data_IF_243750853140
#
_entry.id   IF_243750853140
#
_cell.length_a   1.000
_cell.length_b   1.000
_cell.length_c   1.000
_cell.angle_alpha   90.00
_cell.angle_beta   90.00
_cell.angle_gamma   90.00
#
_symmetry.space_group_name_H-M   'P 1'
#
loop_
_entity.id
_entity.type
_entity.pdbx_description
1 polymer ?
#
# COMPACT_ATOMS: atom_id res chain seq x y z
N UNK A 1 -20.50 7.49 -32.36
CA UNK A 1 -19.97 7.48 -30.84
C UNK A 1 -19.08 7.10 -30.24
N UNK A 2 -18.09 8.43 -30.54
CA UNK A 2 -16.24 8.24 -30.41
C UNK A 2 -16.08 8.64 -29.53
N UNK A 3 -15.03 8.02 -28.77
CA UNK A 3 -14.26 8.30 -27.42
C UNK A 3 -14.36 8.06 -26.13
N UNK A 4 -14.82 7.14 -25.58
CA UNK A 4 -13.85 7.04 -24.34
C UNK A 4 -13.02 6.14 -24.07
N UNK A 5 -11.60 7.08 -24.16
CA UNK A 5 -10.20 6.28 -24.14
C UNK A 5 -9.87 6.95 -22.79
N UNK A 6 -10.49 6.16 -21.49
CA UNK A 6 -9.83 6.78 -20.51
C UNK A 6 -8.43 7.35 -20.39
N UNK A 7 -8.84 8.60 -20.30
CA UNK A 7 -6.83 8.83 -19.99
C UNK A 7 -6.34 7.92 -18.96
N UNK A 8 -5.43 6.61 -19.21
CA UNK A 8 -4.58 6.05 -18.18
C UNK A 8 -3.61 6.82 -17.88
N UNK A 9 -3.39 7.94 -17.00
CA UNK A 9 -1.93 8.09 -16.47
C UNK A 9 -1.38 7.14 -16.41
N UNK A 10 0.00 7.44 -16.26
CA UNK A 10 1.54 6.14 -15.95
C UNK A 10 2.04 7.65 -14.84
N UNK A 11 1.88 6.44 -14.03
CA UNK A 11 3.10 7.59 -12.98
C UNK A 11 4.21 6.13 -12.41
N UNK A 12 4.95 6.97 -12.08
CA UNK A 12 6.71 5.66 -11.33
C UNK A 12 5.86 5.59 -10.23
N UNK A 13 6.50 4.19 -10.08
CA UNK A 13 6.64 3.47 -8.95
C UNK A 13 7.17 4.13 -7.39
N UNK A 14 7.99 4.76 -7.89
CA UNK A 14 8.29 5.71 -6.40
C UNK A 14 7.16 6.85 -6.38
N UNK A 15 6.52 7.34 -7.04
CA UNK A 15 5.48 8.29 -7.37
C UNK A 15 3.91 8.00 -6.66
N UNK A 16 4.06 6.27 -7.08
CA UNK A 16 2.63 5.56 -5.98
C UNK A 16 2.57 5.53 -5.05
N UNK A 17 4.12 5.35 -4.42
CA UNK A 17 4.15 4.55 -3.43
C UNK A 17 4.09 6.05 -1.86
N UNK A 18 4.58 7.35 -2.34
CA UNK A 18 4.89 8.41 -1.70
C UNK A 18 3.65 8.99 -1.34
N UNK A 19 2.59 8.67 -2.74
CA UNK A 19 1.00 8.99 -2.17
C UNK A 19 0.59 8.04 -1.23
N UNK A 20 0.21 7.91 0.24
CA UNK A 20 -0.79 7.52 1.24
C UNK A 20 -1.51 7.16 0.37
N UNK A 21 -2.34 5.97 0.32
CA UNK A 21 -3.31 5.87 0.15
C UNK A 21 -4.75 6.13 1.28
N UNK A 22 -6.05 6.38 0.42
CA UNK A 22 -6.64 6.73 1.70
C UNK A 22 -7.12 6.48 2.75
N UNK A 23 -6.76 7.21 4.23
CA UNK A 23 -7.17 6.00 5.54
C UNK A 23 -8.78 5.74 5.59
N UNK A 24 -8.79 4.80 5.82
CA UNK A 24 -10.23 4.10 5.76
C UNK A 24 -10.67 4.41 7.08
N UNK A 25 -12.18 4.83 6.92
CA UNK A 25 -13.12 4.84 7.61
C UNK A 25 -14.01 4.03 8.62
N UNK A 26 -13.89 4.24 9.71
CA UNK A 26 -14.65 2.97 10.55
C UNK A 26 -15.40 3.35 11.61
N UNK A 27 -16.21 2.92 12.03
CA UNK A 27 -17.56 3.26 13.25
C UNK A 27 -16.47 3.08 14.40
N UNK A 28 -16.16 3.87 15.33
CA UNK A 28 -15.96 3.80 16.14
C UNK A 28 -17.08 3.09 17.50
N UNK A 29 -16.88 1.90 17.92
CA UNK A 29 -18.14 1.21 18.75
C UNK A 29 -17.81 1.12 19.87
N UNK A 30 -17.14 1.74 20.79
CA UNK A 30 -16.47 1.70 22.43
C UNK A 30 -15.50 0.24 22.09
N UNK A 31 -15.01 0.08 21.11
CA UNK A 31 -13.67 -1.01 21.08
C UNK A 31 -13.11 -0.47 22.27
N UNK A 32 -12.53 -1.62 23.01
CA UNK A 32 -11.30 -1.28 24.00
C UNK A 32 -10.22 -0.37 23.29
N UNK A 33 -9.29 0.31 24.26
CA UNK A 33 -8.48 1.05 23.97
C UNK A 33 -7.29 0.61 24.02
N UNK A 34 -7.54 -0.95 24.49
CA UNK A 34 -6.60 -2.29 24.87
C UNK A 34 -6.38 -3.02 23.33
N UNK A 35 -4.77 -2.72 22.99
CA UNK A 35 -4.64 -4.20 22.14
C UNK A 35 -5.11 -5.16 21.90
N UNK A 36 -5.26 -5.51 23.18
CA UNK A 36 -4.94 -7.33 23.64
C UNK A 36 -6.24 -7.24 24.93
N UNK A 37 -6.96 -8.21 25.00
CA UNK A 37 -7.85 -8.88 26.16
C UNK A 37 -6.79 -9.35 27.09
N UNK A 38 -5.10 -10.04 26.48
CA UNK A 38 -4.68 -10.83 27.40
C UNK A 38 -3.57 -9.35 27.86
N UNK A 39 -3.29 -9.53 29.12
CA UNK A 39 -2.03 -8.75 29.98
C UNK A 39 -1.19 -8.75 29.49
N UNK A 40 -0.48 -9.97 29.37
CA UNK A 40 0.49 -10.39 28.81
C UNK A 40 1.20 -9.84 27.70
N UNK A 41 0.21 -9.68 26.70
CA UNK A 41 0.88 -8.85 25.32
C UNK A 41 0.56 -7.84 25.46
N UNK A 42 0.16 -7.36 26.48
CA UNK A 42 -0.27 -5.64 26.54
C UNK A 42 0.94 -4.37 25.59
N UNK A 43 0.68 -3.46 24.80
CA UNK A 43 2.21 -3.30 24.58
C UNK A 43 2.61 -2.20 25.12
N UNK A 44 2.18 -1.65 26.27
CA UNK A 44 2.69 -1.32 27.35
C UNK A 44 3.94 -2.20 27.92
N UNK A 45 4.21 -3.57 28.09
CA UNK A 45 5.00 -4.58 28.35
C UNK A 45 5.75 -4.56 27.47
N UNK A 46 5.88 -3.70 26.49
CA UNK A 46 7.20 -3.81 25.17
C UNK A 46 8.24 -3.27 26.18
N UNK A 47 9.02 -4.00 26.96
CA UNK A 47 10.47 -3.39 27.29
C UNK A 47 11.26 -2.45 26.53
N UNK A 48 11.29 -3.15 25.29
CA UNK A 48 12.73 -3.20 24.37
C UNK A 48 11.96 -3.07 23.03
N UNK A 49 12.61 -1.73 22.28
CA UNK A 49 12.03 -1.84 20.51
C UNK A 49 13.26 -1.95 20.77
N UNK A 50 13.34 -2.49 19.41
CA UNK A 50 15.01 -2.43 18.16
C UNK A 50 14.90 -1.72 17.61
N UNK A 51 16.34 -1.13 17.28
CA UNK A 51 16.13 -0.03 15.93
C UNK A 51 16.50 -1.07 14.77
N UNK A 52 16.04 -1.09 13.63
CA UNK A 52 16.23 -1.64 12.40
C UNK A 52 16.67 -0.61 11.52
N UNK A 53 18.33 -0.34 11.55
CA UNK A 53 18.98 0.03 10.70
C UNK A 53 18.92 0.33 9.43
N UNK A 54 18.98 -0.61 9.05
CA UNK A 54 18.86 -1.20 7.76
C UNK A 54 17.45 -0.46 7.05
N UNK A 55 16.36 -0.77 8.03
CA UNK A 55 14.92 -0.24 7.02
C UNK A 55 14.37 1.55 7.40
N UNK A 56 15.62 2.16 6.19
CA UNK A 56 15.45 3.53 6.22
C UNK A 56 15.41 3.69 4.81
N UNK A 57 14.67 5.18 4.38
CA UNK A 57 14.48 5.43 3.34
C UNK A 57 15.54 5.87 2.54
N UNK A 58 17.01 5.70 2.90
CA UNK A 58 18.20 5.86 2.30
C UNK A 58 18.81 4.33 1.58
N UNK A 59 18.28 3.78 2.48
CA UNK A 59 19.17 2.18 2.05
C UNK A 59 17.94 1.43 1.41
N UNK A 60 16.17 1.89 1.21
CA UNK A 60 15.90 1.52 0.45
C UNK A 60 15.93 1.77 -1.22
N UNK A 61 16.51 3.49 -1.20
CA UNK A 61 16.51 4.03 -2.50
C UNK A 61 17.85 3.55 -3.19
N UNK A 62 19.16 2.87 -2.13
CA UNK A 62 20.21 2.10 -2.65
C UNK A 62 20.03 0.92 -3.20
N UNK A 63 19.37 0.19 -2.59
CA UNK A 63 19.22 -0.86 -3.20
C UNK A 63 18.19 -1.40 -4.16
N UNK A 64 16.59 -0.48 -4.00
CA UNK A 64 15.89 -0.28 -5.00
C UNK A 64 15.61 0.60 -6.12
N UNK A 65 16.39 1.98 -5.81
CA UNK A 65 16.18 3.45 -6.37
C UNK A 65 15.95 2.99 -7.93
N UNK A 66 16.43 2.08 -8.33
CA UNK A 66 16.27 1.73 -9.92
C UNK A 66 15.26 1.15 -10.21
N UNK A 67 14.72 0.27 -9.37
CA UNK A 67 13.27 0.19 -10.04
C UNK A 67 11.83 1.03 -9.29
N UNK A 68 12.57 1.29 -8.19
CA UNK A 68 11.09 2.78 -7.80
C UNK A 68 10.99 4.06 -9.13
N UNK A 69 12.36 4.50 -9.92
CA UNK A 69 12.83 5.09 -11.05
C UNK A 69 11.98 4.94 -12.23
N UNK A 70 12.30 3.50 -13.01
CA UNK A 70 12.05 2.94 -13.96
C UNK A 70 11.03 2.23 -14.28
N UNK A 71 10.03 2.01 -12.86
CA UNK A 71 8.94 0.87 -12.86
C UNK A 71 7.86 1.87 -13.34
N UNK A 72 7.21 1.77 -14.37
CA UNK A 72 6.12 2.69 -14.70
C UNK A 72 4.93 1.67 -14.37
N UNK A 73 3.82 2.24 -13.90
CA UNK A 73 2.16 1.95 -13.71
C UNK A 73 1.36 2.85 -13.68
N UNK A 74 0.19 2.39 -14.02
CA UNK A 74 -0.77 2.97 -15.01
C UNK A 74 -1.62 3.43 -13.46
N UNK A 75 -2.40 4.76 -13.26
CA UNK A 75 -2.76 4.64 -12.22
C UNK A 75 -4.47 4.18 -12.39
N UNK A 76 -5.08 3.76 -11.60
CA UNK A 76 -6.04 3.12 -11.22
C UNK A 76 -7.33 4.53 -11.48
N UNK A 77 -8.24 4.44 -12.33
CA UNK A 77 -9.43 5.28 -11.36
C UNK A 77 -10.01 5.12 -10.28
N UNK A 78 -9.55 5.32 -9.74
CA UNK A 78 -10.21 5.28 -7.40
C UNK A 78 -11.52 5.32 -7.68
N UNK A 79 -12.46 4.17 -7.10
CA UNK A 79 -13.96 4.82 -7.31
C UNK A 79 -14.23 6.14 -6.57
N UNK A 80 -15.12 7.22 -7.65
CA UNK A 80 -15.35 8.42 -7.25
C UNK A 80 -15.91 8.44 -6.13
N UNK A 81 -16.24 7.50 -5.87
CA UNK A 81 -17.34 7.42 -4.70
C UNK A 81 -16.19 7.08 -2.79
N UNK A 82 -16.58 8.16 -1.83
CA UNK A 82 -15.53 7.74 -0.68
C UNK A 82 -15.63 6.27 -0.27
N UNK A 83 -14.78 5.85 0.30
CA UNK A 83 -14.96 4.62 0.78
C UNK A 83 -15.76 4.89 2.16
N UNK A 84 -16.96 3.89 1.96
CA UNK A 84 -17.50 3.91 2.89
C UNK A 84 -17.44 3.44 4.04
N UNK A 85 -17.14 3.49 5.63
CA UNK A 85 -16.98 3.29 6.77
C UNK A 85 -17.30 1.94 7.02
N UNK A 86 -16.64 1.20 8.02
CA UNK A 86 -16.90 -0.31 8.15
C UNK A 86 -16.98 -0.80 9.34
N UNK A 87 -17.75 -1.36 9.82
CA UNK A 87 -18.39 -1.57 11.06
C UNK A 87 -17.84 -3.20 11.86
N UNK A 88 -16.86 -4.04 10.83
CA UNK A 88 -16.76 -5.29 11.25
C UNK A 88 -15.56 -5.22 10.20
N UNK A 89 -14.81 -6.78 10.64
CA UNK A 89 -13.79 -7.31 9.30
C UNK A 89 -14.10 -7.68 8.53
N UNK A 90 -15.38 -8.05 7.82
CA UNK A 90 -15.53 -8.34 6.66
C UNK A 90 -16.01 -6.98 5.66
N UNK A 91 -16.24 -5.92 6.13
CA UNK A 91 -16.39 -4.77 5.49
C UNK A 91 -14.96 -4.32 5.45
N UNK A 92 -13.87 -4.37 6.30
CA UNK A 92 -12.18 -4.30 5.76
C UNK A 92 -11.70 -4.80 5.41
N UNK A 93 -12.15 -6.11 4.62
CA UNK A 93 -11.69 -7.18 3.73
C UNK A 93 -12.29 -6.68 2.44
N UNK A 94 -13.71 -6.15 2.17
CA UNK A 94 -14.26 -6.19 1.39
C UNK A 94 -13.47 -4.48 0.90
N UNK A 95 -13.00 -3.41 1.64
CA UNK A 95 -12.43 -2.40 1.19
C UNK A 95 -11.02 -2.29 0.95
N UNK A 96 -10.26 -3.47 1.52
CA UNK A 96 -8.52 -4.17 1.15
C UNK A 96 -9.18 -4.75 -0.05
N UNK A 97 -9.59 -5.01 -0.46
CA UNK A 97 -9.74 -6.26 -2.40
C UNK A 97 -10.07 -4.94 -3.19
N UNK A 98 -11.00 -3.93 -2.64
CA UNK A 98 -11.54 -3.19 -3.76
C UNK A 98 -10.43 -1.98 -3.97
N UNK A 99 -10.15 -1.26 -3.06
CA UNK A 99 -9.34 -0.27 -2.98
C UNK A 99 -7.48 -0.45 -2.70
N UNK A 100 -7.05 -1.38 -2.29
CA UNK A 100 -5.13 -1.75 -2.08
C UNK A 100 -5.12 -2.97 -2.91
N UNK A 101 -6.23 -3.84 -3.08
CA UNK A 101 -5.28 -4.85 -4.20
C UNK A 101 -4.85 -4.73 -5.17
N UNK A 102 -5.60 -4.19 -6.34
CA UNK A 102 -5.49 -4.12 -7.44
C UNK A 102 -4.60 -3.30 -7.65
N UNK A 103 -4.34 -2.40 -6.98
CA UNK A 103 -2.99 -1.03 -6.87
C UNK A 103 -1.76 -2.08 -6.71
N UNK A 104 -1.71 -3.12 -5.56
CA UNK A 104 -0.71 -3.78 -5.06
C UNK A 104 -0.09 -4.66 -6.44
N UNK A 105 -0.98 -5.42 -6.71
CA UNK A 105 -0.83 -6.55 -7.37
C UNK A 105 -0.19 -6.15 -8.86
N UNK A 106 -1.07 -4.83 -9.13
CA UNK A 106 -0.43 -4.48 -10.60
C UNK A 106 1.09 -3.54 -10.32
N UNK A 107 1.73 -3.24 -9.71
CA UNK A 107 2.15 -2.53 -8.77
C UNK A 107 3.71 -3.80 -8.84
N UNK A 108 3.26 -4.97 -8.06
CA UNK A 108 4.30 -6.19 -7.84
C UNK A 108 4.45 -6.64 -9.85
N UNK A 109 3.24 -6.92 -9.99
CA UNK A 109 2.93 -7.51 -11.68
C UNK A 109 4.10 -6.68 -12.49
N UNK A 110 4.22 -5.17 -12.45
CA UNK A 110 5.02 -4.59 -13.73
C UNK A 110 6.21 -4.59 -12.82
N UNK A 111 6.53 -4.39 -11.78
CA UNK A 111 7.96 -4.56 -10.85
C UNK A 111 8.59 -6.38 -11.49
N UNK A 112 8.14 -6.74 -11.56
CA UNK A 112 8.20 -8.59 -11.91
C UNK A 112 8.87 -8.40 -13.20
N UNK A 113 7.80 -7.89 -14.01
CA UNK A 113 8.55 -7.94 -15.26
C UNK A 113 9.11 -7.21 -15.65
N UNK A 114 9.44 -5.92 -14.80
CA UNK A 114 10.96 -4.97 -15.42
C UNK A 114 12.20 -5.85 -15.08
N UNK A 115 11.98 -6.53 -13.82
CA UNK A 115 13.16 -7.63 -13.34
C UNK A 115 13.21 -8.68 -14.50
N UNK A 116 12.17 -8.79 -15.16
CA UNK A 116 12.49 -10.55 -16.07
C UNK A 116 12.92 -10.17 -17.13
N UNK A 117 12.51 -8.97 -17.64
CA UNK A 117 13.11 -7.85 -18.67
C UNK A 117 14.70 -7.84 -18.71
N UNK A 118 15.09 -7.26 -17.54
CA UNK A 118 16.38 -6.72 -17.07
C UNK A 118 17.39 -7.23 -16.20
N UNK A 119 17.59 -8.65 -17.07
CA UNK A 119 18.11 -9.31 -15.97
C UNK A 119 19.52 -9.20 -15.74
N UNK A 120 20.46 -8.27 -15.76
CA UNK A 120 21.29 -7.93 -15.75
C UNK A 120 22.18 -6.42 -15.13
N UNK A 121 21.02 -6.21 -14.34
CA UNK A 121 20.63 -4.81 -13.71
C UNK A 121 20.69 -4.87 -12.33
N UNK A 122 21.80 -5.77 -11.85
CA UNK A 122 22.11 -6.07 -10.34
C UNK A 122 23.36 -5.39 -9.78
#
# INVERSE_FOLDING_TARGET
MAANAANMATVRLLDFLQNDPNPFQYYHRGQSDTTTTNQAFEITTVQTVHDWPEFNLQTIMNHCGHLLQNVLIAMDVHPSTPCPPFAAEDGLREHIATYVDRPIRRALARTFGHIAASPGSQ
#
